data_IF_470914832474
#
_entry.id   IF_470914832474
#
_cell.length_a   1.000
_cell.length_b   1.000
_cell.length_c   1.000
_cell.angle_alpha   90.00
_cell.angle_beta   90.00
_cell.angle_gamma   90.00
#
_symmetry.space_group_name_H-M   'P 1'
#
loop_
_entity.id
_entity.type
_entity.pdbx_description
1 polymer ?
#
# COMPACT_ATOMS: atom_id res chain seq x y z
N UNK A 1 19.67 31.12 -28.26
CA UNK A 1 21.19 30.78 -27.75
C UNK A 1 20.94 30.42 -25.82
N UNK A 2 20.66 28.66 -26.04
CA UNK A 2 20.76 28.29 -24.59
C UNK A 2 22.00 27.91 -24.03
N UNK A 3 22.64 28.86 -23.86
CA UNK A 3 24.12 28.83 -23.35
C UNK A 3 24.29 28.46 -21.94
N UNK A 4 24.74 27.73 -21.48
CA UNK A 4 25.08 26.89 -20.50
C UNK A 4 24.60 27.56 -18.86
N UNK A 5 23.05 26.29 -18.65
CA UNK A 5 23.55 25.61 -17.63
C UNK A 5 24.25 25.26 -16.74
N UNK A 6 24.42 25.65 -15.75
CA UNK A 6 25.80 24.65 -14.93
C UNK A 6 25.20 23.49 -14.68
N UNK A 7 26.11 22.16 -15.50
CA UNK A 7 24.97 20.82 -15.29
C UNK A 7 25.78 20.64 -14.12
N UNK A 8 25.63 20.10 -13.42
CA UNK A 8 26.45 18.86 -12.37
C UNK A 8 26.18 17.60 -12.76
N UNK A 9 27.35 16.87 -13.01
CA UNK A 9 27.89 15.56 -13.55
C UNK A 9 27.39 14.70 -11.97
N UNK A 10 26.45 13.93 -12.43
CA UNK A 10 26.38 12.75 -11.62
C UNK A 10 26.92 11.49 -12.30
N UNK A 11 26.87 10.30 -11.40
CA UNK A 11 27.41 8.83 -12.02
C UNK A 11 26.12 8.38 -11.56
N UNK A 12 25.44 7.47 -12.17
CA UNK A 12 24.46 6.42 -12.24
C UNK A 12 24.08 5.27 -12.73
N UNK A 13 24.54 4.43 -12.42
CA UNK A 13 25.27 3.37 -13.45
C UNK A 13 26.04 3.11 -14.30
N UNK A 14 26.96 3.50 -13.72
CA UNK A 14 28.23 3.75 -14.81
C UNK A 14 28.22 4.42 -15.61
N UNK A 15 27.07 5.09 -15.95
CA UNK A 15 27.03 6.71 -16.85
C UNK A 15 26.76 8.12 -16.25
N UNK A 16 27.37 8.65 -17.23
CA UNK A 16 27.52 10.15 -16.86
C UNK A 16 26.46 11.24 -16.67
N UNK A 17 25.55 11.15 -15.74
CA UNK A 17 24.32 12.02 -16.62
C UNK A 17 24.35 13.88 -15.82
N UNK A 18 24.41 14.57 -17.05
CA UNK A 18 24.33 15.86 -16.80
C UNK A 18 22.94 16.49 -15.93
N UNK A 19 22.88 16.81 -14.97
CA UNK A 19 21.78 17.13 -14.24
C UNK A 19 22.03 18.71 -13.80
N UNK A 20 20.38 19.40 -13.69
CA UNK A 20 20.59 20.77 -13.89
C UNK A 20 21.01 20.91 -12.01
N UNK A 21 21.52 22.09 -11.88
CA UNK A 21 21.09 23.14 -10.50
C UNK A 21 20.23 22.37 -9.08
N UNK A 22 18.99 22.96 -9.92
CA UNK A 22 17.76 22.56 -8.81
C UNK A 22 17.42 20.82 -9.06
N UNK A 23 17.83 20.49 -9.78
CA UNK A 23 17.66 18.95 -9.23
C UNK A 23 18.62 18.13 -8.69
N UNK A 24 19.80 18.81 -9.22
CA UNK A 24 20.80 18.39 -7.93
C UNK A 24 20.98 18.42 -6.41
N UNK A 25 19.93 19.72 -6.31
CA UNK A 25 20.15 20.38 -5.22
C UNK A 25 18.89 19.66 -4.17
N UNK A 26 17.68 18.44 -4.97
CA UNK A 26 16.75 17.70 -3.95
C UNK A 26 17.61 16.62 -4.24
N UNK A 27 19.00 16.33 -4.96
CA UNK A 27 20.15 14.87 -4.39
C UNK A 27 20.65 15.50 -3.06
N UNK A 28 20.91 16.53 -2.93
CA UNK A 28 21.38 17.21 -1.46
C UNK A 28 20.65 17.05 -0.58
N UNK A 29 19.39 17.18 -0.76
CA UNK A 29 18.49 17.61 0.19
C UNK A 29 17.85 16.01 0.63
N UNK A 30 17.94 15.20 -0.07
CA UNK A 30 17.33 13.52 0.47
C UNK A 30 18.81 13.17 1.32
N UNK A 31 20.04 13.39 1.14
CA UNK A 31 21.05 12.67 1.46
C UNK A 31 21.56 13.93 3.24
N UNK A 32 20.63 15.38 3.00
CA UNK A 32 20.96 16.04 4.33
C UNK A 32 19.72 15.02 5.53
N UNK A 33 18.68 14.13 4.76
CA UNK A 33 17.19 13.83 5.44
C UNK A 33 17.76 12.51 5.98
N UNK A 34 18.96 12.10 5.81
CA UNK A 34 19.24 10.62 6.44
C UNK A 34 19.68 11.01 7.79
N UNK A 35 20.48 11.51 8.43
CA UNK A 35 20.52 11.75 9.54
C UNK A 35 19.83 12.99 10.12
N UNK A 36 19.01 13.74 9.70
CA UNK A 36 18.33 15.00 10.15
C UNK A 36 17.61 14.55 11.40
N UNK A 37 17.99 15.21 12.68
CA UNK A 37 17.30 15.52 13.55
C UNK A 37 16.48 16.32 14.06
N UNK A 38 16.76 17.14 13.41
CA UNK A 38 15.96 18.73 13.59
C UNK A 38 15.70 19.28 11.91
N UNK A 39 14.31 19.91 12.04
CA UNK A 39 13.99 20.69 11.36
C UNK A 39 13.68 22.18 11.53
N UNK A 40 14.76 22.96 10.69
CA UNK A 40 14.94 24.56 11.04
C UNK A 40 14.12 25.12 10.14
N UNK A 41 13.62 26.41 10.80
CA UNK A 41 12.75 27.04 9.90
C UNK A 41 13.30 28.88 10.48
N UNK A 42 13.08 29.55 9.89
CA UNK A 42 13.67 30.86 10.26
C UNK A 42 12.68 31.79 9.01
N UNK A 43 11.65 32.80 9.32
CA UNK A 43 10.76 33.81 8.73
C UNK A 43 11.48 34.70 8.22
N UNK A 44 12.21 35.04 7.17
CA UNK A 44 12.71 36.25 6.87
C UNK A 44 11.70 36.85 5.59
N UNK A 45 12.21 37.83 5.20
CA UNK A 45 11.65 38.47 3.71
C UNK A 45 11.70 37.56 2.94
N UNK A 46 10.18 38.11 1.86
CA UNK A 46 10.02 37.35 0.53
C UNK A 46 11.43 38.01 -0.75
N UNK A 47 12.12 36.85 -1.15
CA UNK A 47 12.71 37.14 -2.07
C UNK A 47 12.39 37.55 -3.57
N UNK A 48 12.16 38.16 -4.25
CA UNK A 48 11.70 37.99 -5.90
C UNK A 48 12.68 37.16 -6.62
N UNK A 49 12.83 36.02 -7.09
CA UNK A 49 13.63 34.83 -7.69
C UNK A 49 12.95 34.13 -8.71
N UNK A 50 13.23 34.65 -10.19
CA UNK A 50 12.58 34.52 -11.01
C UNK A 50 13.18 32.76 -11.60
N UNK A 51 14.00 32.46 -11.32
CA UNK A 51 14.40 31.22 -11.80
C UNK A 51 15.39 30.73 -10.43
N UNK A 52 14.62 30.09 -9.62
CA UNK A 52 15.59 28.99 -8.33
C UNK A 52 16.09 28.09 -8.62
N UNK A 53 17.65 28.36 -8.51
CA UNK A 53 18.77 27.54 -8.67
C UNK A 53 18.93 26.27 -7.69
N UNK A 54 18.37 26.26 -6.91
CA UNK A 54 18.18 25.00 -5.50
C UNK A 54 16.65 25.37 -4.99
N UNK A 55 16.68 24.53 -4.12
CA UNK A 55 15.76 24.15 -3.25
C UNK A 55 15.35 25.07 -2.16
N UNK A 56 16.31 25.96 -1.74
CA UNK A 56 16.31 26.90 -0.42
C UNK A 56 15.98 28.54 -0.80
N UNK A 57 16.12 28.33 -2.37
CA UNK A 57 15.73 29.45 -2.99
C UNK A 57 14.28 29.49 -3.40
N UNK A 58 13.76 28.73 -3.85
CA UNK A 58 12.27 28.35 -3.74
C UNK A 58 11.78 28.56 -2.45
N UNK A 59 12.17 28.57 -0.94
CA UNK A 59 11.45 29.15 -0.13
C UNK A 59 11.70 30.42 0.25
N UNK A 60 12.95 30.75 0.23
CA UNK A 60 13.20 32.41 0.08
C UNK A 60 12.29 33.02 -0.66
N UNK A 61 11.93 32.53 -1.51
CA UNK A 61 11.18 33.61 -2.19
C UNK A 61 9.41 33.49 -1.62
N UNK A 62 9.26 32.24 -0.92
CA UNK A 62 8.43 33.19 0.63
C UNK A 62 8.64 33.35 1.63
N UNK A 63 9.72 33.81 1.37
CA UNK A 63 10.62 34.20 2.75
C UNK A 63 10.65 33.59 3.73
N UNK A 64 11.13 32.48 3.36
CA UNK A 64 11.43 31.28 4.48
C UNK A 64 12.66 30.89 4.34
N UNK A 65 13.85 30.63 5.20
CA UNK A 65 14.70 29.66 5.25
C UNK A 65 14.84 28.75 6.18
N UNK A 66 14.88 27.58 5.31
CA UNK A 66 14.41 26.17 5.78
C UNK A 66 15.90 24.99 5.74
N UNK A 67 16.14 24.06 6.75
CA UNK A 67 17.17 23.59 6.28
C UNK A 67 16.76 22.05 7.35
N UNK A 68 17.60 21.08 7.28
CA UNK A 68 17.17 19.65 7.71
C UNK A 68 18.37 19.91 8.81
N UNK A 69 19.04 19.50 9.90
CA UNK A 69 20.11 19.50 10.52
C UNK A 69 20.11 18.22 11.58
N UNK A 70 21.32 17.55 11.55
CA UNK A 70 21.88 16.82 12.97
C UNK A 70 21.56 17.40 14.06
N UNK A 71 22.16 18.12 14.50
CA UNK A 71 22.75 19.11 15.42
C UNK A 71 22.45 20.89 15.52
N UNK A 72 21.95 20.94 16.90
CA UNK A 72 21.30 22.55 16.81
C UNK A 72 22.77 23.12 16.71
N UNK A 73 22.32 24.50 16.25
CA UNK A 73 23.07 25.85 16.20
C UNK A 73 22.70 26.92 16.81
N UNK A 74 23.51 27.78 17.05
CA UNK A 74 22.94 28.78 18.08
C UNK A 74 21.91 30.31 17.41
N UNK A 75 21.53 30.03 15.88
CA UNK A 75 20.71 30.54 14.79
C UNK A 75 19.43 31.01 15.48
N UNK A 76 19.38 32.29 15.98
CA UNK A 76 17.37 32.69 16.20
C UNK A 76 16.38 32.10 15.07
N UNK A 77 16.46 30.96 14.24
CA UNK A 77 15.40 29.98 14.25
C UNK A 77 14.52 29.24 15.06
N UNK A 78 13.46 28.46 14.68
CA UNK A 78 13.12 27.76 15.23
C UNK A 78 13.59 26.94 15.11
N UNK A 79 13.66 25.53 16.31
CA UNK A 79 13.41 24.39 15.92
C UNK A 79 12.78 23.16 15.94
N UNK A 80 12.30 22.11 15.21
CA UNK A 80 11.07 21.35 15.20
C UNK A 80 12.19 20.05 15.45
N UNK A 81 11.39 18.88 16.48
CA UNK A 81 11.95 17.76 16.90
C UNK A 81 11.31 16.56 15.64
N UNK A 82 12.20 15.82 14.69
CA UNK A 82 11.57 15.25 14.05
C UNK A 82 11.22 13.89 14.78
N UNK A 83 9.83 13.34 14.49
CA UNK A 83 9.68 11.72 14.82
C UNK A 83 9.72 11.97 16.15
N UNK A 84 9.55 12.80 17.48
CA UNK A 84 10.16 12.68 18.70
C UNK A 84 9.35 13.52 19.46
N UNK A 85 8.97 13.59 20.34
CA UNK A 85 7.70 14.54 21.38
C UNK A 85 8.35 14.89 22.56
N UNK A 86 10.19 14.20 22.61
CA UNK A 86 10.59 14.99 23.52
C UNK A 86 11.76 16.10 23.78
N UNK A 87 10.42 17.20 22.80
CA UNK A 87 11.19 18.23 21.79
C UNK A 87 11.36 19.16 23.30
N UNK A 88 10.75 18.97 24.57
CA UNK A 88 10.92 20.29 25.65
C UNK A 88 12.64 19.91 25.98
N UNK A 89 13.12 18.69 26.53
CA UNK A 89 13.99 18.91 26.92
C UNK A 89 15.06 18.81 25.75
N UNK A 90 14.89 18.86 24.77
CA UNK A 90 16.21 18.87 23.39
C UNK A 90 16.07 20.86 23.12
N UNK A 91 15.28 21.59 24.24
CA UNK A 91 15.39 23.22 23.98
C UNK A 91 14.49 23.07 22.18
N UNK A 92 13.58 22.41 21.51
CA UNK A 92 12.69 22.69 20.49
C UNK A 92 11.75 23.70 20.81
N UNK A 93 11.14 24.36 19.54
CA UNK A 93 9.97 24.73 19.49
C UNK A 93 8.93 23.70 19.43
N UNK A 94 8.76 22.49 18.77
CA UNK A 94 8.15 22.03 18.51
C UNK A 94 8.03 20.39 18.51
N UNK A 95 7.50 19.99 17.94
CA UNK A 95 7.81 18.33 16.92
C UNK A 95 7.08 18.49 15.34
N UNK A 96 7.98 17.39 14.98
CA UNK A 96 6.91 16.75 13.24
C UNK A 96 6.86 15.59 13.40
N UNK A 97 5.90 15.67 13.01
CA UNK A 97 5.46 14.24 12.47
C UNK A 97 5.37 13.61 11.28
N UNK A 98 6.20 12.55 10.49
CA UNK A 98 6.53 12.17 8.86
C UNK A 98 7.28 11.22 8.47
N UNK A 99 7.48 10.74 7.62
CA UNK A 99 7.53 9.56 6.79
C UNK A 99 8.92 9.75 6.47
N UNK A 100 9.78 10.35 7.23
CA UNK A 100 10.81 10.47 6.78
C UNK A 100 12.39 10.20 6.46
N UNK A 101 11.62 8.19 7.06
CA UNK A 101 13.03 7.29 7.00
C UNK A 101 12.66 6.91 5.63
N UNK A 102 13.88 6.31 4.98
CA UNK A 102 14.02 6.29 4.08
C UNK A 102 14.87 5.01 4.06
N UNK A 103 14.61 4.00 3.59
CA UNK A 103 15.24 2.74 3.20
C UNK A 103 16.76 2.52 2.96
N UNK A 104 17.88 2.21 3.56
CA UNK A 104 19.31 2.20 3.10
C UNK A 104 19.62 0.94 2.67
N UNK A 105 20.66 1.32 1.25
CA UNK A 105 21.17 0.39 0.15
C UNK A 105 22.38 0.15 0.50
N UNK A 106 23.24 -0.35 -0.21
CA UNK A 106 24.44 -0.87 -0.01
C UNK A 106 25.14 0.40 -0.07
N UNK A 107 25.08 1.20 -1.05
CA UNK A 107 26.10 2.33 -1.31
C UNK A 107 25.20 3.87 -1.05
N UNK A 108 24.31 3.60 -0.31
CA UNK A 108 23.42 4.95 0.14
C UNK A 108 21.91 4.84 1.02
N UNK A 109 21.13 5.47 -0.43
CA UNK A 109 19.70 5.02 -0.57
C UNK A 109 19.25 3.97 -0.99
N UNK A 110 17.98 3.20 -0.88
CA UNK A 110 18.04 2.05 -1.35
C UNK A 110 17.29 2.19 -3.07
N UNK A 111 17.95 1.48 -3.78
CA UNK A 111 17.52 1.69 -5.11
C UNK A 111 16.47 0.79 -5.33
N UNK A 112 15.72 1.04 -6.39
CA UNK A 112 14.42 0.23 -6.71
C UNK A 112 14.67 -1.02 -6.94
N UNK A 113 15.99 -1.34 -7.71
CA UNK A 113 16.32 -2.25 -7.87
C UNK A 113 16.77 -3.35 -6.59
N UNK A 114 17.22 -2.64 -5.58
CA UNK A 114 17.63 -3.67 -4.11
C UNK A 114 16.30 -3.45 -3.18
N UNK A 115 14.97 -2.89 -3.74
CA UNK A 115 13.89 -3.07 -2.95
C UNK A 115 13.06 -3.92 -3.36
N UNK A 116 13.27 -4.17 -4.82
CA UNK A 116 12.57 -5.40 -5.32
C UNK A 116 13.78 -6.42 -5.22
N UNK A 117 14.66 -6.64 -5.07
CA UNK A 117 15.35 -8.10 -5.01
C UNK A 117 15.03 -8.11 -3.41
N UNK A 118 14.58 -7.94 -2.25
CA UNK A 118 13.87 -8.03 -1.03
C UNK A 118 12.74 -8.82 -1.25
N UNK A 119 12.17 -8.81 -2.47
CA UNK A 119 10.57 -9.49 -2.86
C UNK A 119 10.61 -11.22 -2.63
N UNK A 120 9.84 -11.69 -1.81
CA UNK A 120 9.29 -13.37 -2.03
C UNK A 120 9.05 -13.37 -3.52
N UNK A 121 9.69 -14.17 -4.08
CA UNK A 121 9.52 -14.75 -5.39
C UNK A 121 9.81 -13.83 -6.63
N UNK A 122 9.30 -12.79 -7.72
CA UNK A 122 9.61 -12.29 -8.96
C UNK A 122 10.58 -11.54 -7.63
N UNK A 123 11.86 -11.25 -8.36
CA UNK A 123 12.53 -10.30 -7.45
C UNK A 123 12.70 -8.68 -8.44
N UNK A 124 12.24 -9.01 -9.63
CA UNK A 124 12.25 -7.96 -10.47
C UNK A 124 10.90 -6.99 -10.08
N UNK A 125 10.30 -7.70 -8.79
CA UNK A 125 8.66 -6.27 -8.96
C UNK A 125 8.88 -5.84 -8.25
N UNK A 126 7.83 -4.25 -7.87
CA UNK A 126 7.64 -3.65 -7.06
C UNK A 126 6.14 -3.29 -6.88
N UNK A 127 5.79 -3.22 -5.46
CA UNK A 127 4.46 -2.69 -4.98
C UNK A 127 4.52 -1.21 -5.05
N UNK A 128 3.59 -0.47 -5.30
CA UNK A 128 3.39 0.82 -5.27
C UNK A 128 1.95 1.00 -4.45
N UNK A 129 1.63 1.98 -3.98
CA UNK A 129 0.69 1.69 -2.85
C UNK A 129 0.39 3.62 -2.71
N UNK A 130 -0.88 3.62 -3.14
CA UNK A 130 -1.90 5.11 -2.94
C UNK A 130 -2.89 4.45 -2.15
N UNK A 131 -3.17 5.65 -1.30
CA UNK A 131 -4.50 5.51 -0.34
C UNK A 131 -5.15 7.17 -0.11
N UNK A 132 -6.29 7.12 0.33
CA UNK A 132 -6.84 8.32 0.30
C UNK A 132 -8.32 8.06 1.33
N UNK A 133 -8.26 8.91 2.46
CA UNK A 133 -9.22 8.37 3.44
C UNK A 133 -10.90 9.24 2.48
N UNK A 134 -11.59 8.61 2.69
CA UNK A 134 -12.87 8.52 2.04
C UNK A 134 -13.45 9.44 2.72
N UNK A 135 -14.28 10.43 2.27
CA UNK A 135 -15.69 11.24 2.38
C UNK A 135 -14.89 12.25 3.24
N UNK A 136 -13.81 12.72 3.52
CA UNK A 136 -13.19 13.52 4.23
C UNK A 136 -13.66 14.68 4.47
N UNK A 137 -14.03 15.50 3.40
CA UNK A 137 -14.98 16.71 3.59
C UNK A 137 -16.30 16.32 3.94
N UNK A 138 -17.01 15.39 3.66
CA UNK A 138 -17.90 15.64 4.49
C UNK A 138 -17.96 15.12 5.85
N UNK A 139 -17.27 14.43 6.49
CA UNK A 139 -16.41 14.16 7.88
C UNK A 139 -16.62 15.44 8.52
N UNK A 140 -15.55 15.99 8.53
CA UNK A 140 -15.33 17.26 8.82
C UNK A 140 -16.64 18.56 8.45
N UNK A 141 -17.40 18.45 7.61
CA UNK A 141 -18.39 19.30 7.38
C UNK A 141 -19.80 18.77 8.40
N UNK A 142 -20.21 17.58 7.93
CA UNK A 142 -21.77 17.14 8.85
C UNK A 142 -21.14 16.19 9.74
N UNK A 143 -20.42 15.61 9.79
CA UNK A 143 -19.74 14.07 10.80
C UNK A 143 -19.85 14.41 12.10
N UNK A 144 -19.58 15.97 12.27
CA UNK A 144 -20.10 16.25 14.24
C UNK A 144 -21.61 16.90 14.53
N UNK A 145 -22.50 17.00 13.53
CA UNK A 145 -23.82 17.61 13.80
C UNK A 145 -23.96 18.77 14.42
N UNK A 146 -24.55 18.78 16.04
CA UNK A 146 -24.76 19.83 16.30
C UNK A 146 -23.49 20.08 17.53
N UNK A 147 -22.98 19.31 17.46
CA UNK A 147 -21.60 19.03 18.24
C UNK A 147 -20.35 19.77 17.45
N UNK A 148 -20.40 20.39 16.37
CA UNK A 148 -19.65 20.88 15.54
C UNK A 148 -18.55 22.23 15.82
N UNK A 149 -17.83 22.35 16.97
CA UNK A 149 -16.92 23.58 17.16
C UNK A 149 -15.28 23.31 16.56
N UNK A 150 -14.70 24.59 16.75
CA UNK A 150 -13.41 24.55 16.41
C UNK A 150 -12.50 24.04 16.68
N UNK A 151 -12.26 23.94 17.86
CA UNK A 151 -12.05 22.64 19.09
C UNK A 151 -11.73 21.20 18.21
N UNK A 152 -13.37 20.68 18.28
CA UNK A 152 -13.47 19.66 18.11
C UNK A 152 -13.01 19.44 16.12
N UNK A 153 -13.40 20.13 15.61
CA UNK A 153 -12.86 20.19 13.92
C UNK A 153 -11.20 20.05 13.98
N UNK A 154 -10.43 21.02 15.05
CA UNK A 154 -8.89 20.75 14.88
C UNK A 154 -8.47 19.33 15.62
N UNK A 155 -9.25 18.87 16.57
CA UNK A 155 -9.11 17.88 17.37
C UNK A 155 -8.68 16.30 16.34
N UNK A 156 -10.42 16.40 15.23
CA UNK A 156 -10.25 15.72 14.55
C UNK A 156 -8.93 15.59 13.07
N UNK A 157 -9.23 16.84 12.83
CA UNK A 157 -7.99 16.79 11.89
C UNK A 157 -6.55 16.69 12.31
N UNK A 158 -6.31 16.65 13.51
CA UNK A 158 -5.16 16.69 14.14
C UNK A 158 -4.90 14.55 14.35
N UNK A 159 -5.74 14.24 14.86
CA UNK A 159 -5.87 12.60 14.68
C UNK A 159 -6.04 11.98 13.62
N UNK A 160 -6.61 12.26 12.51
CA UNK A 160 -6.59 11.67 11.22
C UNK A 160 -4.96 11.98 11.03
N UNK A 161 -4.07 13.47 10.95
CA UNK A 161 -3.28 13.39 10.61
C UNK A 161 -1.88 12.41 11.42
N UNK A 162 -2.09 12.39 12.37
CA UNK A 162 -1.21 11.82 13.75
C UNK A 162 -1.02 10.35 12.62
N UNK A 163 -2.48 9.74 12.65
CA UNK A 163 -2.42 8.44 11.93
C UNK A 163 -1.42 8.04 10.52
N UNK A 164 -1.89 8.95 9.68
CA UNK A 164 -0.92 8.90 8.70
C UNK A 164 0.52 9.42 8.47
N UNK A 165 0.88 10.50 9.37
CA UNK A 165 2.09 10.79 9.37
C UNK A 165 2.73 10.04 10.70
N UNK A 166 2.18 9.79 11.56
CA UNK A 166 3.11 9.28 12.91
C UNK A 166 2.87 7.72 13.27
N UNK A 167 1.78 7.25 12.91
CA UNK A 167 1.08 6.00 13.50
C UNK A 167 1.69 5.11 12.18
N UNK A 168 2.03 5.47 10.83
CA UNK A 168 2.29 4.68 9.59
C UNK A 168 4.14 4.20 10.00
N UNK A 169 4.66 5.59 10.40
CA UNK A 169 5.86 4.76 11.05
C UNK A 169 6.59 3.43 12.30
N UNK A 170 5.39 3.74 12.80
CA UNK A 170 5.39 2.77 13.71
C UNK A 170 4.84 1.52 13.03
N UNK A 171 3.61 1.55 12.35
CA UNK A 171 2.68 0.29 11.64
C UNK A 171 4.47 -0.25 10.71
N UNK A 172 5.43 0.26 9.74
CA UNK A 172 6.33 0.32 9.43
C UNK A 172 7.31 -0.84 10.03
N UNK A 173 7.75 -0.12 11.41
CA UNK A 173 8.60 -0.80 12.05
C UNK A 173 8.12 -2.04 12.98
N UNK A 174 7.51 -1.91 13.20
CA UNK A 174 6.25 -3.47 14.01
C UNK A 174 6.70 -4.49 12.95
N UNK A 175 6.40 -4.27 11.71
CA UNK A 175 6.35 -5.53 10.38
C UNK A 175 7.73 -5.32 10.13
N UNK A 176 9.08 -4.97 10.68
CA UNK A 176 10.36 -4.55 10.09
C UNK A 176 10.39 -4.58 8.91
N UNK A 177 9.82 -3.14 8.05
CA UNK A 177 9.49 -3.32 7.05
C UNK A 177 10.41 -1.95 6.56
N UNK A 178 11.45 -1.24 7.18
CA UNK A 178 12.16 0.05 7.08
C UNK A 178 12.70 -0.06 6.14
N UNK A 179 13.80 -1.20 6.22
CA UNK A 179 13.98 -1.81 4.42
C UNK A 179 13.67 -1.87 3.70
N UNK A 180 12.56 -2.59 3.78
CA UNK A 180 11.66 -2.91 2.05
C UNK A 180 10.75 -1.95 1.81
N UNK A 181 10.15 -0.95 2.53
CA UNK A 181 9.03 0.21 2.17
C UNK A 181 10.34 1.56 2.16
N UNK A 182 10.09 2.25 1.16
CA UNK A 182 10.23 3.62 0.88
C UNK A 182 9.17 4.08 0.80
N UNK A 183 8.57 5.48 1.86
CA UNK A 183 7.77 6.23 1.62
C UNK A 183 8.00 7.04 1.14
N UNK A 184 7.33 7.49 0.10
CA UNK A 184 7.10 8.61 -0.77
C UNK A 184 6.56 10.23 -0.03
N UNK A 185 5.58 9.89 0.09
CA UNK A 185 4.50 10.81 0.80
C UNK A 185 3.34 10.48 1.77
N UNK A 186 3.27 10.77 2.97
CA UNK A 186 2.51 10.69 3.49
C UNK A 186 2.23 11.64 4.95
N UNK A 187 0.56 12.44 4.26
CA UNK A 187 0.37 13.49 5.37
C UNK A 187 -1.12 13.67 4.99
N UNK A 188 -1.47 14.43 6.13
CA UNK A 188 -3.13 14.17 6.44
C UNK A 188 -4.16 13.12 6.44
N UNK A 189 -4.51 12.80 4.92
CA UNK A 189 -5.55 11.98 4.70
C UNK A 189 -4.50 10.80 3.46
N UNK A 190 -3.65 11.64 2.77
CA UNK A 190 -3.04 10.73 0.93
C UNK A 190 -1.32 10.32 2.23
N UNK A 191 -1.71 9.16 1.08
CA UNK A 191 0.21 8.18 1.38
C UNK A 191 0.10 7.38 0.37
N UNK A 192 1.07 7.77 -0.25
CA UNK A 192 2.39 6.91 -1.13
C UNK A 192 3.33 6.55 -1.02
N UNK A 193 3.53 5.20 -1.21
CA UNK A 193 4.60 4.65 -0.85
C UNK A 193 5.03 3.68 -1.93
N UNK A 194 6.52 3.19 -1.93
CA UNK A 194 6.84 1.88 -2.99
C UNK A 194 7.69 0.98 -2.02
N UNK A 195 7.34 -0.33 -2.45
CA UNK A 195 8.74 -1.35 -1.83
C UNK A 195 8.65 -2.80 -2.37
N UNK A 196 9.03 -3.54 -1.69
CA UNK A 196 8.49 -5.01 -2.54
C UNK A 196 7.54 -5.17 -2.19
N UNK A 197 6.90 -5.60 -3.35
CA UNK A 197 5.43 -5.84 -3.70
C UNK A 197 4.57 -6.76 -3.00
N UNK A 198 5.19 -7.97 -2.25
CA UNK A 198 4.59 -9.28 -1.14
C UNK A 198 4.44 -7.62 0.01
N UNK A 199 5.56 -7.20 0.04
CA UNK A 199 5.65 -6.48 1.70
C UNK A 199 4.51 -5.08 1.27
N UNK A 200 4.46 -4.54 0.28
CA UNK A 200 3.34 -3.44 -0.08
C UNK A 200 2.18 -3.99 0.39
N UNK A 201 1.85 -5.24 -0.09
CA UNK A 201 0.35 -6.00 0.35
C UNK A 201 0.32 -6.57 1.71
N UNK A 202 1.38 -6.76 2.36
CA UNK A 202 1.28 -6.69 4.07
C UNK A 202 0.87 -5.81 4.67
N UNK A 203 1.63 -4.43 4.50
CA UNK A 203 1.48 -3.75 4.96
C UNK A 203 -0.12 -2.68 4.77
N UNK A 204 -0.47 -2.91 3.33
CA UNK A 204 -1.85 -2.46 2.77
C UNK A 204 -3.09 -2.90 4.17
N UNK A 205 -3.09 -4.17 4.37
CA UNK A 205 -3.81 -4.93 4.94
C UNK A 205 -3.62 -4.81 6.45
N UNK A 206 -2.86 -4.35 7.06
CA UNK A 206 -2.18 -4.10 8.65
C UNK A 206 -2.50 -2.81 8.84
N UNK A 207 -2.65 -2.05 7.84
CA UNK A 207 -2.60 -0.18 7.96
C UNK A 207 -3.73 -0.03 7.49
N UNK A 208 -4.89 -1.13 7.13
CA UNK A 208 -6.82 -0.97 7.00
C UNK A 208 -6.88 -1.76 8.33
N UNK A 209 -6.64 -2.56 8.69
CA UNK A 209 -6.60 -3.83 10.06
C UNK A 209 -6.45 -2.22 11.38
N UNK A 210 -5.38 -1.69 11.46
CA UNK A 210 -5.29 -0.57 12.43
C UNK A 210 -5.35 0.80 12.20
N UNK A 211 -6.15 0.94 11.16
CA UNK A 211 -7.30 1.92 10.79
C UNK A 211 -8.43 1.95 11.32
N UNK A 212 -9.27 1.11 11.11
CA UNK A 212 -10.32 -0.28 11.62
C UNK A 212 -10.27 -0.01 12.97
N UNK A 213 -9.25 -0.28 13.97
CA UNK A 213 -9.00 0.11 15.29
C UNK A 213 -8.76 0.84 15.91
N UNK A 214 -8.32 2.19 14.98
CA UNK A 214 -7.90 3.66 15.71
C UNK A 214 -9.22 4.43 15.49
N UNK A 215 -10.17 4.14 14.01
CA UNK A 215 -11.43 4.94 13.89
C UNK A 215 -12.76 4.24 14.58
N UNK A 216 -12.43 3.10 15.82
CA UNK A 216 -13.42 2.29 16.78
C UNK A 216 -14.26 1.65 15.84
N UNK A 217 -14.00 1.29 14.63
CA UNK A 217 -14.69 0.03 13.68
C UNK A 217 -15.72 1.21 13.11
N UNK A 218 -15.43 2.10 13.44
CA UNK A 218 -16.79 3.29 12.90
C UNK A 218 -16.95 3.20 11.09
N UNK A 219 -17.56 2.35 10.56
CA UNK A 219 -18.14 2.14 9.36
C UNK A 219 -18.21 3.18 8.10
N UNK A 220 -18.34 4.74 8.88
CA UNK A 220 -18.56 5.73 7.43
C UNK A 220 -17.19 6.44 7.83
N UNK A 221 -16.33 6.43 8.41
CA UNK A 221 -14.33 6.56 8.81
C UNK A 221 -13.73 5.71 7.72
N UNK A 222 -13.88 5.23 6.51
CA UNK A 222 -12.65 4.65 5.87
C UNK A 222 -11.55 5.16 4.62
N UNK A 223 -10.96 4.46 4.05
CA UNK A 223 -10.18 5.30 3.19
C UNK A 223 -9.92 4.20 2.25
N UNK A 224 -10.12 4.19 1.10
CA UNK A 224 -10.04 3.40 -0.47
C UNK A 224 -8.16 3.52 -0.85
N UNK A 225 -7.89 2.44 -1.39
CA UNK A 225 -6.13 1.99 -1.94
C UNK A 225 -6.55 1.79 -2.99
N UNK A 226 -5.40 2.09 -3.89
CA UNK A 226 -4.95 1.16 -5.20
C UNK A 226 -3.36 0.75 -4.94
N UNK A 227 -3.36 -0.78 -5.31
CA UNK A 227 -1.72 -1.79 -5.26
C UNK A 227 -1.11 -1.63 -7.05
N UNK A 228 -0.24 -1.31 -7.34
CA UNK A 228 -0.07 -1.34 -8.34
C UNK A 228 1.59 -2.17 -8.14
N UNK A 229 1.84 -3.11 -9.27
CA UNK A 229 2.65 -3.87 -9.32
C UNK A 229 3.36 -3.78 -10.43
N UNK A 230 4.47 -3.34 -10.59
CA UNK A 230 5.52 -2.89 -11.52
C UNK A 230 6.82 -3.77 -11.73
N UNK A 231 7.26 -3.74 -13.23
CA UNK A 231 8.72 -3.97 -13.03
C UNK A 231 9.73 -3.09 -12.25
N UNK A 232 10.64 -3.33 -11.83
CA UNK A 232 11.76 -2.25 -11.14
C UNK A 232 12.41 -1.00 -12.24
N UNK A 233 12.48 -1.29 -13.16
CA UNK A 233 13.07 -0.96 -14.39
C UNK A 233 11.72 -0.22 -14.83
N UNK A 234 10.33 -0.16 -14.29
CA UNK A 234 9.86 0.58 -15.05
C UNK A 234 9.42 2.10 -14.54
N UNK A 235 9.32 3.03 -15.37
CA UNK A 235 9.51 4.26 -15.39
C UNK A 235 8.44 4.73 -13.80
N UNK A 236 8.81 5.34 -12.64
CA UNK A 236 8.19 5.61 -11.62
C UNK A 236 7.21 6.82 -12.07
N UNK A 237 7.55 7.69 -12.76
CA UNK A 237 6.52 9.00 -12.91
C UNK A 237 5.04 7.60 -13.58
N UNK A 238 4.98 7.00 -14.38
CA UNK A 238 3.89 6.38 -15.27
C UNK A 238 3.18 4.98 -14.44
N UNK A 239 4.24 4.66 -13.17
CA UNK A 239 3.91 3.80 -11.94
C UNK A 239 2.78 4.51 -11.24
N UNK A 240 3.45 6.05 -10.97
CA UNK A 240 2.43 6.55 -10.14
C UNK A 240 1.04 7.01 -10.74
N UNK A 241 0.88 7.50 -11.63
CA UNK A 241 0.00 7.79 -12.59
C UNK A 241 -0.95 6.46 -12.99
N UNK A 242 -0.54 5.12 -12.96
CA UNK A 242 -1.45 4.41 -12.89
C UNK A 242 -2.37 3.88 -12.28
N UNK A 243 -1.46 4.22 -10.98
CA UNK A 243 -1.75 3.72 -9.55
C UNK A 243 -2.61 4.62 -8.78
N UNK A 244 -2.55 5.98 -9.47
CA UNK A 244 -3.80 7.03 -9.45
C UNK A 244 -4.67 7.01 -10.18
N UNK A 245 -5.00 6.43 -11.33
CA UNK A 245 -5.96 6.58 -12.05
C UNK A 245 -6.62 5.09 -11.40
N UNK A 246 -5.78 4.40 -10.45
CA UNK A 246 -6.55 2.62 -10.79
C UNK A 246 -7.48 3.18 -8.89
N UNK A 247 -7.26 4.04 -8.33
CA UNK A 247 -7.37 4.51 -7.03
C UNK A 247 -8.91 5.74 -7.20
N UNK A 248 -8.91 6.14 -8.08
CA UNK A 248 -10.06 7.06 -9.01
C UNK A 248 -10.90 5.64 -9.45
N UNK A 249 -10.83 4.92 -9.84
CA UNK A 249 -11.81 3.56 -10.46
C UNK A 249 -12.16 2.93 -8.98
N UNK A 250 -10.65 2.46 -8.13
CA UNK A 250 -11.74 2.19 -6.34
C UNK A 250 -12.93 2.87 -6.00
N UNK A 251 -12.45 4.04 -6.04
CA UNK A 251 -13.61 4.79 -5.19
C UNK A 251 -14.81 5.39 -5.91
N UNK A 252 -14.84 5.11 -7.21
CA UNK A 252 -15.88 5.09 -8.44
C UNK A 252 -16.72 4.27 -8.69
N UNK A 253 -16.17 2.56 -8.37
CA UNK A 253 -16.54 1.36 -8.83
C UNK A 253 -17.95 1.32 -8.03
N UNK A 254 -18.56 0.46 -9.05
CA UNK A 254 -20.14 0.37 -8.80
C UNK A 254 -20.33 -1.16 -8.98
N UNK A 255 -20.74 -1.68 -7.75
CA UNK A 255 -21.05 -3.19 -7.94
C UNK A 255 -22.39 -3.40 -8.94
N UNK A 256 -22.42 -4.28 -9.11
CA UNK A 256 -24.00 -5.07 -9.57
C UNK A 256 -25.22 -4.81 -8.72
N UNK A 257 -26.09 -3.78 -8.62
CA UNK A 257 -27.11 -3.66 -8.21
C UNK A 257 -26.72 -2.22 -6.84
N UNK A 258 -26.41 -1.68 -7.07
CA UNK A 258 -25.43 -0.27 -6.48
C UNK A 258 -26.08 0.95 -7.48
N UNK A 259 -26.61 1.88 -6.98
CA UNK A 259 -26.66 3.58 -7.33
C UNK A 259 -26.13 4.18 -7.43
N UNK A 260 -24.97 4.01 -6.29
CA UNK A 260 -23.86 4.97 -6.08
C UNK A 260 -22.55 4.30 -6.02
N UNK A 261 -21.46 4.44 -6.46
CA UNK A 261 -20.46 4.44 -5.74
C UNK A 261 -19.90 4.09 -4.45
N UNK A 262 -19.84 2.83 -3.89
CA UNK A 262 -19.51 2.66 -2.19
C UNK A 262 -18.08 3.34 -2.11
N UNK A 263 -17.61 3.89 -1.69
CA UNK A 263 -15.97 4.12 -1.03
C UNK A 263 -15.19 2.76 -0.61
N UNK A 264 -14.34 2.63 0.26
CA UNK A 264 -14.04 1.90 1.16
C UNK A 264 -13.47 0.50 0.44
N UNK A 265 -12.34 0.67 -0.80
CA UNK A 265 -12.45 -0.65 -1.71
C UNK A 265 -10.80 -0.29 -1.53
N UNK A 266 -10.05 -1.50 -2.59
CA UNK A 266 -9.07 -1.12 -3.14
C UNK A 266 -8.71 -1.98 -4.09
N UNK A 267 -8.04 -1.43 -5.32
CA UNK A 267 -7.70 -1.80 -6.21
C UNK A 267 -6.56 -2.72 -6.22
N UNK A 268 -6.24 -4.00 -7.62
CA UNK A 268 -5.12 -4.63 -6.95
C UNK A 268 -4.97 -5.24 -8.50
N UNK A 269 -3.91 -5.29 -9.01
CA UNK A 269 -4.21 -5.97 -10.62
C UNK A 269 -5.03 -5.35 -11.97
N UNK A 270 -5.91 -4.33 -11.67
CA UNK A 270 -6.64 -3.93 -12.27
C UNK A 270 -8.31 -4.30 -12.65
N UNK A 271 -8.52 -4.78 -10.93
CA UNK A 271 -9.52 -5.02 -10.63
C UNK A 271 -10.00 -4.67 -8.97
N UNK A 272 -11.02 -4.23 -9.15
CA UNK A 272 -11.81 -3.64 -7.83
C UNK A 272 -12.17 -4.24 -6.17
N UNK A 273 -11.92 -4.52 -5.63
CA UNK A 273 -12.12 -5.22 -4.46
C UNK A 273 -12.57 -4.62 -3.02
N UNK A 274 -13.74 -5.24 -1.87
CA UNK A 274 -13.67 -4.57 -0.95
C UNK A 274 -12.75 -5.17 0.03
N UNK A 275 -12.44 -4.30 1.05
CA UNK A 275 -11.51 -5.06 2.28
C UNK A 275 -11.76 -6.59 3.09
N UNK A 276 -12.97 -6.82 2.66
CA UNK A 276 -12.76 -8.51 2.74
C UNK A 276 -12.41 -9.60 2.05
N UNK A 277 -12.88 -9.15 0.72
CA UNK A 277 -12.45 -9.76 -0.25
C UNK A 277 -11.00 -10.05 -0.64
N UNK A 278 -10.25 -8.66 -0.20
CA UNK A 278 -8.92 -8.23 -0.37
C UNK A 278 -8.35 -9.75 1.05
N UNK A 279 -8.48 -9.91 1.77
CA UNK A 279 -8.08 -10.47 2.78
C UNK A 279 -8.80 -12.06 2.41
N UNK A 280 -9.63 -12.14 1.49
CA UNK A 280 -9.80 -13.83 1.18
C UNK A 280 -8.75 -14.10 -0.23
N UNK A 281 -8.35 -12.79 -0.76
CA UNK A 281 -7.12 -13.01 -2.01
C UNK A 281 -5.86 -13.50 -0.97
N UNK A 282 -5.56 -13.05 -0.02
CA UNK A 282 -4.57 -13.53 0.77
C UNK A 282 -4.43 -14.85 1.95
N UNK A 283 -5.50 -15.09 1.84
CA UNK A 283 -6.28 -16.30 2.67
C UNK A 283 -5.98 -17.71 1.35
N UNK A 284 -6.51 -17.29 0.11
CA UNK A 284 -6.28 -18.20 -0.78
C UNK A 284 -4.97 -17.89 -1.60
N UNK A 285 -4.43 -17.03 -1.75
CA UNK A 285 -3.01 -17.02 -1.92
C UNK A 285 -1.79 -17.96 -1.23
N UNK A 286 -2.19 -17.77 0.34
CA UNK A 286 -1.10 -18.50 1.32
C UNK A 286 -1.35 -20.21 1.27
N UNK A 287 -2.71 -20.58 0.94
CA UNK A 287 -3.17 -21.92 0.62
C UNK A 287 -2.43 -22.51 -0.48
N UNK A 288 -2.58 -21.96 -1.59
CA UNK A 288 -1.54 -22.02 -3.06
C UNK A 288 -0.22 -22.48 -2.65
N UNK A 289 0.11 -21.56 -1.97
CA UNK A 289 1.50 -21.18 -2.00
C UNK A 289 2.22 -22.63 -0.85
N UNK A 290 1.63 -22.92 0.05
CA UNK A 290 1.93 -23.87 1.27
C UNK A 290 1.86 -25.20 0.62
N UNK A 291 0.86 -25.01 -0.69
CA UNK A 291 0.95 -26.62 -1.45
C UNK A 291 1.70 -26.64 -2.64
N UNK A 292 2.01 -25.75 -3.46
CA UNK A 292 3.65 -25.16 -4.12
C UNK A 292 4.72 -26.44 -3.24
N UNK A 293 4.85 -25.16 -2.28
CA UNK A 293 6.09 -25.29 -1.65
C UNK A 293 6.23 -27.25 -0.79
N UNK A 294 4.87 -27.95 -0.25
CA UNK A 294 5.12 -29.00 -0.28
C UNK A 294 5.82 -29.75 -1.49
N UNK A 295 4.34 -29.27 -2.92
CA UNK A 295 4.49 -30.60 -3.59
C UNK A 295 6.17 -30.20 -4.14
N UNK A 296 6.92 -29.43 -3.77
CA UNK A 296 8.49 -28.91 -4.23
C UNK A 296 9.26 -29.84 -3.26
N UNK A 297 8.76 -29.96 -1.76
CA UNK A 297 9.86 -30.91 -0.80
C UNK A 297 9.26 -32.22 -0.90
N UNK A 298 8.53 -32.89 -1.78
CA UNK A 298 8.65 -34.14 -2.35
C UNK A 298 8.82 -34.44 -4.13
N UNK A 299 9.89 -33.65 -4.24
CA UNK A 299 9.86 -33.48 -5.78
C UNK A 299 9.39 -34.23 -6.96
N UNK A 300 7.93 -33.49 -6.62
CA UNK A 300 6.91 -33.11 -7.55
C UNK A 300 6.44 -31.79 -8.29
N UNK A 301 7.65 -31.26 -8.86
CA UNK A 301 7.44 -29.73 -9.07
C UNK A 301 6.12 -29.31 -10.21
N UNK A 302 5.91 -30.58 -10.90
CA UNK A 302 4.67 -30.52 -12.09
C UNK A 302 3.39 -30.49 -11.64
N UNK A 303 3.49 -30.57 -10.30
CA UNK A 303 1.81 -30.38 -9.77
C UNK A 303 1.03 -28.72 -9.51
N UNK A 304 2.60 -28.26 -8.83
CA UNK A 304 2.23 -26.52 -8.84
C UNK A 304 1.17 -26.06 -10.05
N UNK A 305 1.79 -26.06 -11.19
CA UNK A 305 1.52 -25.07 -12.29
C UNK A 305 -0.23 -25.68 -12.97
N UNK A 306 0.07 -27.28 -13.04
CA UNK A 306 -1.34 -27.87 -12.77
C UNK A 306 -2.37 -27.42 -12.63
N UNK A 307 -2.17 -27.60 -10.94
CA UNK A 307 -3.20 -26.98 -9.94
C UNK A 307 -3.66 -25.59 -9.71
N UNK A 308 -2.95 -24.91 -10.20
CA UNK A 308 -2.87 -23.41 -10.57
C UNK A 308 -3.94 -23.32 -10.95
N UNK A 309 -3.89 -23.71 -12.54
CA UNK A 309 -4.12 -23.60 -13.77
C UNK A 309 -5.79 -24.11 -13.47
N UNK A 310 -5.79 -25.38 -12.88
CA UNK A 310 -7.28 -26.08 -12.85
C UNK A 310 -7.98 -25.03 -11.72
N UNK A 311 -7.52 -24.65 -10.51
CA UNK A 311 -8.03 -23.85 -9.52
C UNK A 311 -8.72 -22.01 -10.24
N UNK A 312 -7.78 -21.90 -11.20
CA UNK A 312 -8.02 -20.70 -12.28
C UNK A 312 -9.16 -20.90 -12.46
N UNK A 313 -9.72 -22.33 -13.19
CA UNK A 313 -10.59 -22.82 -14.05
C UNK A 313 -11.63 -23.15 -13.41
N UNK A 314 -11.41 -22.95 -11.66
CA UNK A 314 -12.92 -23.57 -11.24
C UNK A 314 -13.52 -22.68 -10.35
N UNK A 315 -13.12 -20.79 -11.03
CA UNK A 315 -13.97 -19.69 -10.89
C UNK A 315 -14.73 -19.66 -11.52
N UNK A 316 -14.87 -20.36 -13.21
CA UNK A 316 -16.29 -20.40 -13.96
C UNK A 316 -17.52 -21.61 -13.27
N UNK A 317 -17.26 -22.32 -12.33
CA UNK A 317 -18.32 -23.24 -11.67
C UNK A 317 -18.50 -22.22 -10.20
N UNK A 318 -17.59 -21.34 -9.71
CA UNK A 318 -17.89 -20.66 -8.87
C UNK A 318 -18.65 -19.64 -8.82
N UNK A 319 -18.25 -18.85 -10.02
CA UNK A 319 -19.08 -17.62 -10.51
C UNK A 319 -20.74 -17.62 -10.33
N UNK A 320 -21.45 -18.63 -11.01
CA UNK A 320 -23.08 -19.04 -10.50
C UNK A 320 -23.14 -18.97 -9.24
N UNK A 321 -22.63 -19.88 -8.18
CA UNK A 321 -22.80 -20.13 -6.93
C UNK A 321 -22.49 -18.84 -6.03
N UNK A 322 -21.39 -18.22 -6.60
CA UNK A 322 -21.74 -16.81 -5.75
C UNK A 322 -22.61 -15.87 -6.26
N UNK A 323 -23.26 -15.83 -7.21
CA UNK A 323 -24.16 -15.05 -7.49
C UNK A 323 -25.45 -15.03 -7.22
N UNK A 324 -25.36 -16.70 -6.65
CA UNK A 324 -26.98 -17.14 -6.03
C UNK A 324 -26.73 -16.53 -4.58
N UNK A 325 -25.10 -17.19 -4.05
CA UNK A 325 -25.30 -16.41 -2.70
C UNK A 325 -25.26 -15.01 -2.39
N UNK A 326 -25.41 -14.38 -3.32
CA UNK A 326 -25.16 -12.64 -2.89
C UNK A 326 -27.22 -12.20 -3.51
N UNK A 327 -28.02 -13.29 -3.57
CA UNK A 327 -29.24 -13.60 -3.69
C UNK A 327 -29.67 -13.95 -2.40
N UNK A 328 -29.38 -14.61 -1.53
CA UNK A 328 -29.77 -15.40 -0.13
C UNK A 328 -30.06 -16.80 -0.63
N UNK A 329 -29.73 -17.49 -1.76
CA UNK A 329 -29.62 -18.65 -1.99
C UNK A 329 -28.35 -19.56 -2.15
N UNK A 330 -28.93 -20.93 -1.90
CA UNK A 330 -27.83 -21.58 -2.05
C UNK A 330 -28.23 -23.01 -3.16
N UNK A 331 -27.08 -23.17 -4.11
CA UNK A 331 -27.77 -24.44 -4.86
C UNK A 331 -27.00 -25.62 -4.48
N UNK A 332 -27.03 -26.33 -3.45
CA UNK A 332 -25.84 -27.41 -3.08
C UNK A 332 -25.54 -28.31 -4.23
N UNK A 333 -26.48 -28.74 -5.45
CA UNK A 333 -26.30 -28.74 -6.20
C UNK A 333 -25.02 -28.41 -7.47
N UNK A 334 -25.13 -27.75 -7.18
CA UNK A 334 -23.85 -26.71 -8.01
C UNK A 334 -22.74 -26.84 -7.12
N UNK A 335 -22.84 -26.62 -5.99
CA UNK A 335 -21.84 -26.17 -5.07
C UNK A 335 -21.21 -28.26 -5.04
N UNK A 336 -22.12 -29.12 -5.38
CA UNK A 336 -21.21 -30.46 -5.16
C UNK A 336 -20.47 -30.65 -6.17
N UNK A 337 -20.82 -29.88 -7.82
CA UNK A 337 -20.39 -29.88 -9.32
C UNK A 337 -18.93 -29.63 -8.91
N UNK A 338 -18.98 -28.36 -8.18
CA UNK A 338 -17.90 -27.80 -7.95
C UNK A 338 -16.34 -28.71 -6.95
N UNK A 339 -17.06 -29.25 -5.61
CA UNK A 339 -16.70 -30.19 -4.99
C UNK A 339 -15.93 -31.44 -5.71
N UNK A 340 -16.59 -31.82 -6.64
CA UNK A 340 -16.22 -32.85 -7.49
C UNK A 340 -15.17 -32.29 -8.73
N UNK A 341 -15.65 -31.44 -8.89
CA UNK A 341 -14.44 -31.15 -10.39
C UNK A 341 -12.99 -31.14 -9.50
N UNK A 342 -13.24 -30.71 -8.08
CA UNK A 342 -12.11 -30.44 -7.74
C UNK A 342 -11.94 -31.85 -6.86
N UNK A 343 -12.18 -33.06 -7.39
CA UNK A 343 -11.93 -34.21 -7.09
C UNK A 343 -10.91 -34.68 -7.29
N UNK A 344 -10.05 -34.74 -8.68
CA UNK A 344 -8.89 -34.95 -8.84
C UNK A 344 -7.57 -34.37 -8.17
N UNK A 345 -8.19 -32.58 -7.94
CA UNK A 345 -7.18 -32.33 -6.94
C UNK A 345 -6.95 -33.13 -5.62
N UNK A 346 -7.82 -33.50 -4.89
CA UNK A 346 -8.10 -34.64 -3.40
C UNK A 346 -7.49 -36.01 -3.84
N UNK A 347 -7.79 -36.44 -4.91
CA UNK A 347 -7.16 -37.68 -5.41
C UNK A 347 -5.57 -37.03 -5.50
N UNK A 348 -5.03 -36.16 -5.85
CA UNK A 348 -3.69 -35.85 -5.69
C UNK A 348 -3.28 -36.05 -4.28
N UNK A 349 -4.04 -35.42 -3.76
CA UNK A 349 -3.99 -35.37 -2.25
C UNK A 349 -3.61 -36.14 -1.50
N UNK A 350 -4.52 -37.98 -1.49
CA UNK A 350 -4.66 -38.30 -0.60
C UNK A 350 -3.78 -39.91 -1.28
N UNK A 351 -3.28 -39.80 -2.73
CA UNK A 351 -2.10 -40.47 -3.31
C UNK A 351 -0.45 -39.67 -2.33
N UNK A 352 -0.19 -39.12 -1.74
CA UNK A 352 0.76 -38.33 -1.60
C UNK A 352 1.45 -38.24 -0.13
N UNK A 353 1.03 -38.82 0.26
CA UNK A 353 1.07 -38.63 1.98
C UNK A 353 1.33 -37.40 2.18
N UNK A 354 0.63 -35.94 1.10
CA UNK A 354 0.44 -34.57 1.76
C UNK A 354 -0.52 -34.42 3.19
N UNK A 355 0.06 -34.26 4.62
CA UNK A 355 -0.49 -34.35 5.53
C UNK A 355 -1.52 -32.85 5.63
N UNK A 356 -1.96 -32.66 5.07
CA UNK A 356 -3.35 -31.36 4.93
C UNK A 356 -3.92 -31.58 3.51
N UNK A 357 -5.51 -31.58 3.70
CA UNK A 357 -6.35 -31.99 2.78
C UNK A 357 -6.69 -30.48 1.75
N UNK A 358 -5.53 -30.12 1.07
CA UNK A 358 -5.45 -28.69 0.62
C UNK A 358 -7.22 -28.60 -0.45
N UNK A 359 -7.11 -29.75 -1.18
CA UNK A 359 -8.61 -29.72 -1.80
C UNK A 359 -9.96 -29.17 -0.77
N UNK A 360 -9.94 -29.75 0.04
CA UNK A 360 -10.75 -29.79 1.59
C UNK A 360 -10.60 -28.53 1.70
N UNK A 361 -9.47 -27.66 1.90
CA UNK A 361 -9.41 -26.51 2.87
C UNK A 361 -9.86 -24.97 1.28
N UNK A 362 -9.31 -25.69 0.19
CA UNK A 362 -10.01 -24.82 -0.65
C UNK A 362 -11.16 -24.65 -1.17
N UNK A 363 -11.90 -26.20 -0.80
CA UNK A 363 -13.48 -26.14 -0.86
C UNK A 363 -14.05 -24.98 0.36
N UNK A 364 -13.61 -25.51 1.57
CA UNK A 364 -14.15 -25.01 2.40
C UNK A 364 -13.81 -23.32 2.44
N UNK A 365 -12.94 -22.65 2.00
CA UNK A 365 -13.44 -20.99 2.00
C UNK A 365 -14.11 -21.18 0.97
N UNK A 366 -14.19 -21.88 -0.55
CA UNK A 366 -15.76 -21.79 -1.05
C UNK A 366 -16.67 -21.49 -0.34
N UNK A 367 -17.22 -22.41 0.58
CA UNK A 367 -18.37 -22.79 1.55
C UNK A 367 -18.33 -21.54 2.48
N UNK A 368 -17.30 -21.21 3.59
CA UNK A 368 -16.80 -19.96 3.74
C UNK A 368 -17.49 -18.67 3.16
N UNK A 369 -17.35 -18.26 1.94
CA UNK A 369 -17.53 -17.36 1.06
C UNK A 369 -18.97 -17.26 1.09
N UNK A 370 -19.59 -18.52 0.77
CA UNK A 370 -21.55 -18.43 0.65
C UNK A 370 -22.03 -18.08 2.08
N UNK A 371 -21.15 -18.89 2.83
CA UNK A 371 -21.88 -18.79 4.35
C UNK A 371 -21.91 -17.04 4.39
N UNK A 372 -20.91 -16.74 4.79
CA UNK A 372 -20.46 -14.56 4.75
C UNK A 372 -21.37 -14.12 4.33
N UNK A 373 -21.47 -14.53 2.64
CA UNK A 373 -22.61 -13.95 1.64
C UNK A 373 -24.44 -13.92 2.56
N UNK A 374 -24.47 -15.21 3.06
CA UNK A 374 -26.24 -15.45 3.36
C UNK A 374 -26.12 -15.16 5.12
N UNK A 375 -24.83 -15.37 5.61
CA UNK A 375 -25.45 -14.94 7.15
C UNK A 375 -24.63 -13.64 7.37
N UNK A 376 -23.94 -12.52 6.69
CA UNK A 376 -22.99 -11.42 6.78
C UNK A 376 -24.37 -10.36 7.16
N UNK A 377 -24.50 -9.32 8.59
CA UNK A 377 -24.93 -8.48 8.65
C UNK A 377 -24.81 -7.34 8.00
N UNK A 378 -23.47 -7.30 7.28
CA UNK A 378 -23.26 -6.27 6.54
C UNK A 378 -23.28 -6.24 5.03
N UNK A 379 -23.98 -5.82 4.32
CA UNK A 379 -23.82 -6.53 2.94
C UNK A 379 -23.12 -5.50 2.24
N UNK A 380 -22.03 -4.62 2.44
CA UNK A 380 -21.38 -3.93 1.64
C UNK A 380 -19.60 -4.94 1.97
N UNK A 381 -19.74 -5.36 3.07
CA UNK A 381 -18.60 -6.37 2.78
C UNK A 381 -19.01 -8.06 2.15
N UNK A 382 -20.22 -8.29 1.80
CA UNK A 382 -20.23 -9.03 1.01
C UNK A 382 -19.13 -9.71 -0.04
N UNK A 383 -19.04 -11.11 -0.54
CA UNK A 383 -18.06 -10.74 -1.57
C UNK A 383 -18.56 -11.08 -2.86
N UNK A 384 -18.60 -10.60 -3.46
CA UNK A 384 -19.30 -10.20 -5.02
C UNK A 384 -18.34 -10.71 -6.15
N UNK A 385 -17.03 -9.87 -5.94
CA UNK A 385 -16.13 -10.25 -7.23
C UNK A 385 -15.39 -11.46 -7.34
N UNK A 386 -15.95 -12.18 -8.38
CA UNK A 386 -15.45 -13.29 -8.46
C UNK A 386 -13.85 -13.60 -9.02
N UNK A 387 -13.28 -12.31 -9.55
CA UNK A 387 -11.68 -12.71 -9.16
C UNK A 387 -10.74 -12.58 -8.30
N UNK A 388 -11.54 -12.71 -7.28
CA UNK A 388 -10.61 -13.47 -5.63
C UNK A 388 -9.64 -14.39 -5.96
N UNK A 389 -10.08 -15.18 -6.98
CA UNK A 389 -9.67 -16.24 -7.30
C UNK A 389 -8.11 -16.50 -8.19
N UNK A 390 -8.70 -16.11 -9.24
CA UNK A 390 -7.59 -15.17 -10.69
C UNK A 390 -6.56 -14.44 -10.51
N UNK A 391 -6.88 -13.58 -9.30
CA UNK A 391 -5.76 -12.59 -8.78
C UNK A 391 -4.81 -13.40 -7.60
N UNK A 392 -5.57 -14.31 -6.39
CA UNK A 392 -4.73 -15.11 -5.83
C UNK A 392 -3.61 -16.11 -5.98
N UNK A 393 -4.25 -16.70 -7.21
CA UNK A 393 -3.35 -17.58 -8.28
C UNK A 393 -2.00 -16.70 -8.92
N UNK A 394 -2.66 -15.92 -9.40
CA UNK A 394 -1.43 -14.70 -9.90
C UNK A 394 -0.32 -14.21 -8.90
N UNK A 395 -0.74 -13.81 -7.87
CA UNK A 395 0.47 -13.59 -6.72
C UNK A 395 0.78 -14.75 -5.91
N UNK A 396 0.73 -16.27 -5.93
CA UNK A 396 0.93 -17.42 -5.98
C UNK A 396 1.73 -17.72 -6.85
N UNK A 397 1.65 -17.75 -8.10
CA UNK A 397 2.74 -17.47 -9.05
C UNK A 397 3.70 -16.33 -9.09
N UNK A 398 3.41 -15.22 -8.71
CA UNK A 398 4.60 -14.30 -8.36
C UNK A 398 5.36 -14.93 -7.24
N UNK A 399 4.69 -15.18 -6.20
CA UNK A 399 5.69 -15.58 -5.01
C UNK A 399 6.63 -16.74 -5.31
N UNK A 400 5.80 -17.89 -6.13
CA UNK A 400 6.66 -18.77 -6.12
C UNK A 400 7.86 -18.71 -7.36
N UNK A 401 7.34 -18.23 -8.28
CA UNK A 401 8.69 -17.75 -9.44
C UNK A 401 10.22 -17.39 -9.06
N UNK A 402 11.27 -18.45 -8.78
CA UNK A 402 12.02 -18.04 -8.73
C UNK A 402 12.97 -17.89 -9.53
#
# INVERSE_FOLDING_TARGET
SYSNRNKSKITYEDEELNICSLCYSFIELTEKLRDAKYFYINKGEAIDIDNPKNYKEIFRSFGYDVDFKKSKTSNKGRYYLLNNTNFLSEECSGFRFGAYSLPKGEKGWATFQELAEQSKGDKNLLGVLKLDVDNLGSIFGFGLAESKTVSRITTLSRMISLYFEGYINQIIKDLNMEKSIYTVYSGGDDTFLIGSWNKVLEFAKRFREKFSEYVCYNEKITFSAAIGIFNCRYPVIRSIDLTESSLDNAKNYLYSGETQPTKNKVSLLGEVFNWEEFRRIERVKQLLIDTINKANEYNEPNIGRGLLYKIAKSTAGFKIILQDSNKGKVDSVRFWRLAYYLREVKEMDKKRKYGREFAEEIIEEYRQIVVHNLTGRNKDNNIRNIMIIPVATRLAEMETKV
#
